data_IF_834003247539
#
_entry.id   IF_834003247539
#
_cell.length_a   1.000
_cell.length_b   1.000
_cell.length_c   1.000
_cell.angle_alpha   90.00
_cell.angle_beta   90.00
_cell.angle_gamma   90.00
#
_symmetry.space_group_name_H-M   'P 1'
#
loop_
_entity.id
_entity.type
_entity.pdbx_description
1 polymer ?
#
# COMPACT_ATOMS: atom_id res chain seq x y z
N UNK A 1 21.74 -1.39 14.17
CA UNK A 1 20.95 -2.14 14.39
C UNK A 1 19.26 -2.23 14.97
N UNK A 2 19.22 -3.62 14.39
CA UNK A 2 17.92 -4.64 13.86
C UNK A 2 16.75 -4.08 15.03
N UNK A 3 15.95 -2.95 15.20
CA UNK A 3 15.03 -2.98 16.36
C UNK A 3 13.40 -3.19 16.05
N UNK A 4 12.20 -3.21 16.74
CA UNK A 4 11.38 -3.64 16.22
C UNK A 4 10.68 -2.21 15.98
N UNK A 5 9.46 -1.63 14.96
CA UNK A 5 9.13 -0.62 14.64
C UNK A 5 7.93 -0.80 15.61
N UNK A 6 7.66 -0.30 16.94
CA UNK A 6 5.93 -0.64 17.69
C UNK A 6 5.11 1.03 17.04
N UNK A 7 4.38 0.67 16.22
CA UNK A 7 3.16 1.46 15.91
C UNK A 7 3.08 2.32 16.74
N UNK A 8 3.18 4.20 16.39
CA UNK A 8 2.87 5.41 17.17
C UNK A 8 1.24 5.75 17.03
N UNK A 9 0.65 5.19 15.69
CA UNK A 9 -0.62 5.32 14.87
C UNK A 9 -0.28 7.09 14.36
N UNK A 10 0.58 7.72 14.26
CA UNK A 10 0.54 8.85 14.17
C UNK A 10 1.88 9.21 12.80
N UNK A 11 3.36 8.71 12.94
CA UNK A 11 4.24 8.84 12.24
C UNK A 11 4.71 7.21 12.00
N UNK A 12 4.31 5.97 12.56
CA UNK A 12 4.68 4.92 12.28
C UNK A 12 3.35 4.58 12.49
N UNK A 13 3.08 3.00 11.77
CA UNK A 13 2.02 1.81 11.66
C UNK A 13 1.85 1.56 10.47
N UNK A 14 0.84 0.31 10.32
CA UNK A 14 0.45 -0.49 9.12
C UNK A 14 -0.98 0.23 8.79
N UNK A 15 -1.54 0.22 8.16
CA UNK A 15 -3.11 0.19 7.57
C UNK A 15 -3.42 -0.97 7.66
N UNK A 16 -4.98 -1.17 7.58
CA UNK A 16 -5.23 -2.57 7.65
C UNK A 16 -5.08 -3.77 6.36
N UNK A 17 -4.70 -3.45 5.16
CA UNK A 17 -4.13 -4.22 4.85
C UNK A 17 -2.87 -3.72 3.92
N UNK A 18 -1.96 -5.05 3.75
CA UNK A 18 -0.50 -5.34 3.94
C UNK A 18 -0.02 -6.24 2.65
N UNK A 19 0.71 -5.93 1.95
CA UNK A 19 1.13 -6.83 0.60
C UNK A 19 3.25 -7.28 1.80
N UNK A 20 3.61 -8.23 1.06
CA UNK A 20 4.98 -8.90 1.42
C UNK A 20 5.60 -9.33 0.16
N UNK A 21 6.91 -9.13 -0.12
CA UNK A 21 7.55 -9.72 -1.25
C UNK A 21 8.93 -9.73 -0.72
N UNK A 22 9.30 -10.95 -1.33
CA UNK A 22 11.15 -11.13 -1.12
C UNK A 22 11.78 -10.31 -2.24
N UNK A 23 12.78 -9.19 -2.05
CA UNK A 23 13.76 -8.65 -3.09
C UNK A 23 14.69 -8.53 -2.71
N UNK A 24 15.48 -9.09 -3.51
CA UNK A 24 17.17 -9.13 -2.85
C UNK A 24 17.64 -9.65 -2.04
N UNK A 25 16.68 -10.38 -1.57
CA UNK A 25 17.11 -11.58 0.11
C UNK A 25 16.66 -10.55 1.13
N UNK A 26 15.92 -9.35 1.27
CA UNK A 26 14.83 -8.88 1.91
C UNK A 26 13.51 -8.96 1.92
N UNK A 27 12.88 -8.99 3.11
CA UNK A 27 11.50 -8.87 3.07
C UNK A 27 10.70 -7.58 2.86
N UNK A 28 9.73 -7.01 2.10
CA UNK A 28 9.09 -5.90 1.98
C UNK A 28 8.15 -6.14 2.21
N UNK A 29 7.46 -4.93 3.17
CA UNK A 29 6.16 -4.96 3.28
C UNK A 29 5.48 -3.79 2.88
N UNK A 30 4.60 -3.74 2.07
CA UNK A 30 3.81 -2.58 1.71
C UNK A 30 2.49 -2.47 2.49
N UNK A 31 1.91 -1.02 2.65
CA UNK A 31 1.02 -0.79 3.24
C UNK A 31 0.46 0.73 3.52
N UNK A 32 -0.80 0.99 3.47
CA UNK A 32 -0.22 3.04 3.76
C UNK A 32 0.53 3.38 4.95
N UNK A 33 0.95 4.54 4.83
CA UNK A 33 1.21 5.69 5.89
C UNK A 33 0.28 5.42 6.85
N UNK A 34 1.20 6.17 8.22
CA UNK A 34 0.07 6.07 9.22
C UNK A 34 -0.58 7.21 9.01
N UNK A 35 -1.88 7.38 10.32
CA UNK A 35 -3.01 8.56 10.23
C UNK A 35 -3.42 8.67 8.59
N UNK A 36 -4.17 10.16 8.70
CA UNK A 36 -4.85 10.68 7.53
C UNK A 36 -3.76 10.58 6.09
N UNK A 37 -2.35 10.57 6.23
CA UNK A 37 -1.58 10.42 5.21
C UNK A 37 -1.86 9.41 4.47
N UNK A 38 -2.04 8.28 5.26
CA UNK A 38 -2.38 6.62 4.54
C UNK A 38 -3.94 6.92 3.58
N UNK A 39 -4.55 7.99 3.73
CA UNK A 39 -5.50 7.69 2.07
C UNK A 39 -4.73 7.96 1.10
N UNK A 40 -3.76 8.56 1.00
CA UNK A 40 -3.08 9.21 -0.57
C UNK A 40 -1.61 8.44 -0.51
N UNK A 41 -1.13 8.09 0.84
CA UNK A 41 0.56 7.44 0.67
C UNK A 41 0.32 5.83 0.90
N UNK A 42 1.17 5.20 0.31
CA UNK A 42 1.67 3.78 0.49
C UNK A 42 3.27 4.22 1.25
N UNK A 43 3.62 3.07 2.06
CA UNK A 43 4.88 3.28 2.42
C UNK A 43 5.43 1.70 2.82
N UNK A 44 6.46 1.31 2.63
CA UNK A 44 7.26 0.92 3.17
C UNK A 44 8.05 0.02 4.60
N UNK A 45 7.92 -1.61 4.58
CA UNK A 45 8.85 -1.18 6.06
C UNK A 45 9.66 -2.85 5.64
N UNK A 46 10.88 -3.19 5.66
CA UNK A 46 11.97 -4.33 5.91
C UNK A 46 12.11 -5.05 6.50
N UNK A 47 12.47 -6.12 6.33
CA UNK A 47 13.09 -7.38 7.36
C UNK A 47 13.88 -8.24 6.86
N UNK A 48 14.94 -9.10 7.50
CA UNK A 48 15.57 -10.10 7.22
C UNK A 48 14.74 -11.38 6.67
N UNK A 49 13.37 -11.19 7.63
CA UNK A 49 13.09 -12.90 7.76
C UNK A 49 11.20 -12.26 7.61
N UNK A 50 10.74 -12.91 6.88
CA UNK A 50 9.33 -12.96 6.98
C UNK A 50 8.13 -12.05 7.97
N UNK A 51 8.63 -12.59 9.07
CA UNK A 51 7.85 -13.00 10.03
C UNK A 51 8.23 -11.23 11.24
N UNK A 52 9.40 -10.81 10.64
CA UNK A 52 9.89 -9.37 11.39
C UNK A 52 11.58 -9.96 12.03
N UNK A 53 11.87 -9.37 12.99
CA UNK A 53 11.23 -7.98 13.20
C UNK A 53 11.25 -6.98 11.84
N UNK A 54 9.97 -6.17 11.97
CA UNK A 54 9.80 -5.13 10.57
C UNK A 54 10.84 -3.93 11.10
N UNK A 55 11.48 -3.10 10.25
CA UNK A 55 12.27 -1.83 10.18
C UNK A 55 11.50 -0.95 8.89
N UNK A 56 11.52 0.48 9.78
CA UNK A 56 10.95 1.29 8.87
C UNK A 56 9.94 2.47 9.68
N UNK A 57 9.20 3.13 8.69
CA UNK A 57 8.75 3.24 7.53
C UNK A 57 9.89 3.67 6.67
N UNK A 58 9.94 3.14 5.57
CA UNK A 58 10.80 3.63 4.94
C UNK A 58 9.81 4.99 3.67
N UNK A 59 10.71 5.99 2.74
CA UNK A 59 10.29 6.82 2.03
C UNK A 59 8.98 6.02 1.75
N UNK A 60 7.56 6.84 1.75
CA UNK A 60 6.47 6.68 1.15
C UNK A 60 6.36 7.09 -0.42
N UNK A 61 5.41 6.33 -0.86
CA UNK A 61 4.48 7.63 -1.98
C UNK A 61 3.10 7.27 -2.28
N UNK A 62 3.18 8.55 -2.81
CA UNK A 62 1.55 8.63 -3.69
C UNK A 62 1.38 8.20 -5.18
N UNK A 63 0.49 6.91 -4.60
CA UNK A 63 0.37 6.31 -5.83
C UNK A 63 -1.03 7.26 -7.07
N UNK A 64 -0.95 7.28 -8.81
CA UNK A 64 -2.22 8.04 -8.69
C UNK A 64 -3.29 7.02 -8.47
N UNK A 65 -3.91 8.69 -8.34
CA UNK A 65 -5.30 8.73 -7.72
C UNK A 65 -6.31 9.74 -9.11
N UNK A 66 -7.20 8.75 -9.30
CA UNK A 66 -8.70 9.61 -10.27
C UNK A 66 -9.08 10.83 -9.03
N UNK A 67 -9.15 12.10 -9.82
CA UNK A 67 -9.57 12.94 -9.22
C UNK A 67 -11.30 12.96 -8.41
N UNK A 68 -11.31 13.80 -6.96
CA UNK A 68 -12.44 13.82 -5.93
C UNK A 68 -11.54 13.19 -4.56
N UNK A 69 -12.61 12.62 -3.79
CA UNK A 69 -12.33 11.98 -2.07
C UNK A 69 -12.27 10.39 -2.37
N UNK A 70 -10.46 10.12 -2.65
CA UNK A 70 -10.57 9.20 -2.75
C UNK A 70 -9.21 8.27 -1.77
N UNK A 71 -9.18 7.13 -1.81
CA UNK A 71 -8.12 6.66 -0.76
C UNK A 71 -7.72 5.49 -1.49
N UNK A 72 -6.42 5.14 -1.89
CA UNK A 72 -6.02 4.04 -2.11
C UNK A 72 -5.90 3.40 -0.72
N UNK A 73 -5.63 1.38 -0.93
CA UNK A 73 -5.60 0.72 0.36
C UNK A 73 -4.83 -0.60 -0.85
N UNK A 74 -5.19 -1.73 0.08
CA UNK A 74 -4.48 -2.75 -0.31
C UNK A 74 -3.35 -3.29 -1.07
N UNK A 75 -2.33 -2.86 -0.23
CA UNK A 75 -0.79 -2.87 -2.00
C UNK A 75 -0.90 -4.26 -2.06
N UNK A 76 -1.18 -4.65 -2.68
CA UNK A 76 -0.17 -6.04 -3.53
C UNK A 76 0.85 -6.44 -4.23
N UNK A 77 2.28 -6.55 -3.72
CA UNK A 77 2.67 -6.78 -4.67
C UNK A 77 2.86 -7.82 -5.91
N UNK A 78 3.48 -7.96 -6.90
CA UNK A 78 2.96 -8.82 -8.23
C UNK A 78 4.64 -9.29 -8.82
N UNK A 79 5.74 -10.04 -7.70
CA UNK A 79 6.50 -10.89 -8.36
C UNK A 79 6.72 -11.61 -9.58
N UNK A 80 5.22 -12.01 -10.12
CA UNK A 80 5.30 -12.49 -10.68
C UNK A 80 5.02 -12.12 -12.62
N UNK A 81 4.70 -10.51 -11.82
CA UNK A 81 4.62 -9.55 -13.26
C UNK A 81 5.78 -8.81 -13.37
N UNK A 82 7.15 -8.84 -12.61
CA UNK A 82 7.95 -8.12 -12.00
C UNK A 82 9.02 -8.38 -13.18
N UNK A 83 9.95 -7.50 -13.81
CA UNK A 83 10.97 -7.31 -14.27
C UNK A 83 11.82 -6.71 -14.27
N UNK A 84 13.51 -6.49 -14.86
CA UNK A 84 14.55 -5.24 -15.12
C UNK A 84 14.37 -5.03 -14.32
N UNK A 85 14.56 -4.85 -13.32
CA UNK A 85 14.76 -4.11 -11.68
C UNK A 85 13.56 -3.75 -11.10
N UNK A 86 12.36 -4.21 -11.42
CA UNK A 86 10.98 -3.20 -11.30
C UNK A 86 10.01 -4.33 -10.47
N UNK A 87 9.23 -3.71 -9.60
CA UNK A 87 8.46 -4.53 -8.93
C UNK A 87 7.08 -4.02 -9.37
N UNK A 88 6.55 -5.26 -9.89
CA UNK A 88 4.45 -4.33 -10.50
C UNK A 88 4.18 -4.60 -8.83
N UNK A 89 3.22 -3.85 -8.44
CA UNK A 89 2.50 -3.23 -7.21
C UNK A 89 0.91 -2.75 -7.69
N UNK A 90 -0.18 -3.55 -7.29
CA UNK A 90 -1.43 -3.24 -7.11
C UNK A 90 -1.88 -2.64 -5.94
N UNK A 91 -2.94 -1.41 -6.40
CA UNK A 91 -3.66 -1.17 -5.31
C UNK A 91 -5.16 -0.94 -5.35
N UNK A 92 -5.66 -0.91 -4.71
CA UNK A 92 -7.36 -0.34 -4.59
C UNK A 92 -7.52 0.88 -4.67
N UNK A 93 -8.48 1.07 -5.03
CA UNK A 93 -9.60 2.76 -4.81
C UNK A 93 -10.26 2.65 -4.37
N UNK A 94 -10.94 3.08 -3.40
CA UNK A 94 -12.25 3.31 -2.22
C UNK A 94 -12.46 5.19 -2.75
N UNK A 95 -13.59 5.35 -3.00
CA UNK A 95 -14.59 6.80 -2.75
C UNK A 95 -14.51 7.19 -1.40
N UNK A 96 -14.34 8.12 -0.82
CA UNK A 96 -14.51 8.69 0.41
C UNK A 96 -15.78 9.81 0.36
N UNK A 97 -16.81 9.10 0.54
CA UNK A 97 -18.37 9.57 0.68
C UNK A 97 -19.34 9.32 2.30
N UNK A 98 -19.63 11.02 2.45
CA UNK A 98 -20.60 11.04 3.52
C UNK A 98 -21.71 10.10 3.76
N UNK A 99 -21.89 9.48 2.62
CA UNK A 99 -22.81 8.43 2.37
C UNK A 99 -22.70 7.33 1.80
N UNK A 100 -21.91 6.50 2.89
CA UNK A 100 -21.29 4.90 2.88
C UNK A 100 -21.50 4.25 1.84
N UNK A 101 -23.14 3.83 2.46
CA UNK A 101 -23.84 2.57 1.56
C UNK A 101 -24.18 3.01 0.15
N UNK A 102 -24.80 4.13 -0.35
CA UNK A 102 -25.08 4.35 -1.39
C UNK A 102 -23.60 4.51 -2.33
N UNK A 103 -22.52 5.72 -2.11
CA UNK A 103 -20.98 5.32 -2.57
C UNK A 103 -20.70 4.40 -3.16
N UNK A 104 -20.92 3.11 -2.19
CA UNK A 104 -20.10 1.78 -1.91
C UNK A 104 -21.60 0.39 -3.04
N UNK A 105 -22.42 0.99 -3.29
CA UNK A 105 -23.61 0.77 -4.45
C UNK A 105 -22.67 1.27 -5.48
N UNK A 106 -22.65 2.09 -6.10
CA UNK A 106 -22.10 2.97 -7.15
C UNK A 106 -20.71 2.62 -7.50
N UNK A 107 -19.76 2.03 -6.56
CA UNK A 107 -18.43 1.43 -6.90
C UNK A 107 -18.79 0.16 -7.42
N UNK A 108 -19.55 -0.84 -6.41
CA UNK A 108 -19.37 -1.98 -6.82
C UNK A 108 -19.92 -2.34 -8.09
N UNK A 109 -20.90 -1.62 -8.84
CA UNK A 109 -21.62 -1.68 -9.70
C UNK A 109 -20.59 -1.58 -10.89
N UNK A 110 -19.60 -1.14 -11.02
CA UNK A 110 -19.13 -0.45 -12.67
C UNK A 110 -17.53 -0.92 -12.06
N UNK A 111 -17.49 -1.74 -12.75
CA UNK A 111 -15.57 -2.43 -13.16
C UNK A 111 -14.41 -1.47 -13.47
N UNK A 112 -14.82 -0.30 -13.90
CA UNK A 112 -14.15 0.54 -14.47
C UNK A 112 -13.69 1.47 -13.89
N UNK A 113 -14.89 1.48 -12.44
CA UNK A 113 -14.29 1.92 -11.34
C UNK A 113 -13.82 1.38 -10.12
N UNK A 114 -14.27 0.46 -10.39
CA UNK A 114 -13.36 -0.66 -8.73
C UNK A 114 -13.02 -2.02 -8.95
N UNK A 115 -12.03 -1.77 -9.86
CA UNK A 115 -10.67 -2.54 -10.19
C UNK A 115 -9.50 -2.26 -9.44
N UNK A 116 -8.85 -3.38 -8.99
CA UNK A 116 -6.96 -3.29 -8.98
C UNK A 116 -6.47 -1.96 -9.99
N UNK A 117 -5.91 -1.13 -9.51
CA UNK A 117 -4.76 -0.33 -10.25
C UNK A 117 -3.48 -0.68 -10.25
N UNK A 118 -2.66 -0.45 -10.98
CA UNK A 118 -1.08 -1.04 -10.81
C UNK A 118 -0.26 0.01 -11.12
N UNK A 119 1.09 0.37 -10.82
CA UNK A 119 2.13 1.01 -10.29
C UNK A 119 3.16 -0.07 -10.74
N UNK A 120 4.37 0.48 -11.56
CA UNK A 120 5.90 -0.47 -11.11
C UNK A 120 6.87 0.49 -10.86
N UNK A 121 7.53 0.36 -9.55
CA UNK A 121 8.05 0.84 -8.88
C UNK A 121 9.81 0.14 -8.86
N UNK A 122 10.51 0.76 -8.52
CA UNK A 122 12.28 0.39 -8.46
C UNK A 122 12.13 0.50 -6.84
N UNK A 123 12.81 -0.59 -6.06
CA UNK A 123 13.12 -0.08 -4.99
C UNK A 123 14.58 0.47 -4.80
N UNK A 124 15.28 1.03 -4.04
CA UNK A 124 16.15 2.03 -3.79
C UNK A 124 16.75 1.63 -2.28
#
# INVERSE_FOLDING_TARGET
RAAPVLGDGARRGVGSAFGVVRDAGTYVLFTNAAGTAGLTTLTTYWACSPTGPWHGPAKGFAPPLPQGEVAAYNPQPHPELSGGGRLVLSYDVNWLDAAPAAAQDRLNRNVSLYRPRFVSLRLR
#
